data_IF_729264193119
#
_entry.id   IF_729264193119
#
_cell.length_a   1.000
_cell.length_b   1.000
_cell.length_c   1.000
_cell.angle_alpha   90.00
_cell.angle_beta   90.00
_cell.angle_gamma   90.00
#
_symmetry.space_group_name_H-M   'P 1'
#
loop_
_entity.id
_entity.type
_entity.pdbx_description
1 polymer ?
#
# COMPACT_ATOMS: atom_id res chain seq x y z
N UNK A 1 6.70 9.58 -25.49
CA UNK A 1 6.66 10.99 -24.67
C UNK A 1 6.58 11.19 -23.53
N UNK A 2 7.01 11.78 -22.37
CA UNK A 2 7.05 12.11 -21.29
C UNK A 2 5.55 12.15 -20.53
N UNK A 3 4.33 12.46 -21.57
CA UNK A 3 2.72 12.32 -20.95
C UNK A 3 2.70 11.16 -21.12
N UNK A 4 3.00 9.98 -21.93
CA UNK A 4 2.49 8.69 -22.09
C UNK A 4 3.25 8.35 -20.88
N UNK A 5 4.58 8.40 -20.54
CA UNK A 5 4.47 7.88 -19.08
C UNK A 5 4.17 8.09 -17.67
N UNK A 6 3.79 9.70 -17.76
CA UNK A 6 3.15 9.70 -16.25
C UNK A 6 1.65 9.01 -16.35
N UNK A 7 1.12 9.34 -17.67
CA UNK A 7 -0.27 8.13 -18.20
C UNK A 7 -0.27 6.83 -17.76
N UNK A 8 0.47 6.28 -17.57
CA UNK A 8 0.81 5.11 -17.57
C UNK A 8 1.42 4.53 -15.98
N UNK A 9 1.73 5.44 -15.03
CA UNK A 9 2.10 5.50 -13.57
C UNK A 9 0.78 5.92 -13.07
N UNK A 10 0.35 6.97 -13.82
CA UNK A 10 -1.27 7.08 -12.70
C UNK A 10 -2.16 6.28 -13.25
N UNK A 11 -2.50 5.10 -14.48
CA UNK A 11 -3.08 4.10 -14.63
C UNK A 11 -2.65 3.16 -13.45
N UNK A 12 -1.24 2.47 -14.04
CA UNK A 12 -0.91 1.66 -12.46
C UNK A 12 -1.47 1.56 -10.97
N UNK A 13 -1.61 3.32 -10.45
CA UNK A 13 -1.80 3.54 -9.29
C UNK A 13 -2.99 3.13 -8.89
N UNK A 14 -4.09 4.01 -10.68
CA UNK A 14 -5.75 3.51 -10.35
C UNK A 14 -5.84 2.14 -10.10
N UNK A 15 -5.37 0.94 -10.93
CA UNK A 15 -5.17 -0.45 -10.74
C UNK A 15 -4.82 -0.55 -9.42
N UNK A 16 -4.17 -0.65 -8.72
CA UNK A 16 -3.57 -1.03 -7.66
C UNK A 16 -4.49 -0.75 -6.47
N UNK A 17 -4.84 1.05 -6.69
CA UNK A 17 -6.03 1.51 -5.53
C UNK A 17 -7.20 1.05 -5.94
N UNK A 18 -7.40 0.01 -7.20
CA UNK A 18 -8.85 -0.46 -7.07
C UNK A 18 -9.02 -1.86 -6.53
N UNK A 19 -8.06 -2.39 -6.52
CA UNK A 19 -7.73 -3.73 -6.57
C UNK A 19 -7.71 -3.77 -4.74
N UNK A 20 -7.12 -2.89 -3.96
CA UNK A 20 -6.84 -2.32 -2.71
C UNK A 20 -8.61 -2.19 -1.79
N UNK A 21 -8.76 -1.42 -3.09
CA UNK A 21 -10.40 -0.97 -2.46
C UNK A 21 -11.44 -1.94 -1.85
N UNK A 22 -11.10 -3.25 -2.64
CA UNK A 22 -11.81 -4.74 -2.64
C UNK A 22 -11.73 -5.71 -2.29
N UNK A 23 -10.51 -5.24 -1.03
CA UNK A 23 -9.47 -6.31 -1.01
C UNK A 23 -10.19 -6.74 0.67
N UNK A 24 -10.05 -7.57 1.32
CA UNK A 24 -10.21 -7.59 2.51
C UNK A 24 -9.08 -7.88 3.55
N UNK A 25 -7.76 -7.78 3.17
CA UNK A 25 -6.32 -7.88 4.04
C UNK A 25 -6.12 -6.53 3.94
N UNK A 26 -6.20 -5.98 2.90
CA UNK A 26 -5.68 -4.46 2.74
C UNK A 26 -5.98 -3.50 2.30
N UNK A 27 -6.18 -2.40 3.11
CA UNK A 27 -6.73 -0.91 3.23
C UNK A 27 -6.21 -0.02 2.49
N UNK A 28 -7.55 0.90 1.00
CA UNK A 28 -6.58 1.99 1.02
C UNK A 28 -6.85 2.77 1.97
N UNK A 29 -6.08 4.02 2.12
CA UNK A 29 -5.81 4.80 2.77
C UNK A 29 -6.62 5.95 2.03
N UNK A 30 -5.97 6.30 0.87
CA UNK A 30 -6.73 7.70 0.22
C UNK A 30 -6.63 7.48 -1.14
N UNK A 31 -6.94 8.12 -2.12
CA UNK A 31 -7.42 7.67 -3.18
C UNK A 31 -5.78 8.22 -3.76
N UNK A 32 -5.31 7.55 -4.85
CA UNK A 32 -3.64 7.98 -5.43
C UNK A 32 -4.17 9.17 -5.83
N UNK A 33 -2.89 10.06 -5.70
CA UNK A 33 -2.20 11.10 -6.46
C UNK A 33 -0.86 10.59 -7.27
N UNK A 34 -1.13 11.14 -8.50
CA UNK A 34 -0.10 10.72 -9.10
C UNK A 34 0.02 9.33 -9.78
N UNK A 35 1.58 9.06 -9.17
CA UNK A 35 1.94 7.29 -9.22
C UNK A 35 1.99 6.97 -7.58
N UNK A 36 1.91 7.62 -6.31
CA UNK A 36 1.81 6.86 -5.22
C UNK A 36 0.25 6.71 -4.57
N UNK A 37 0.85 5.14 -4.09
CA UNK A 37 -0.21 4.50 -3.73
C UNK A 37 -0.20 4.57 -1.79
N UNK A 38 -0.93 4.50 -1.55
CA UNK A 38 -0.75 4.55 0.61
C UNK A 38 -1.82 3.21 0.76
N UNK A 39 -1.70 2.51 1.24
CA UNK A 39 -2.47 1.22 1.98
C UNK A 39 -2.16 0.88 3.20
N UNK A 40 -2.59 0.06 4.16
CA UNK A 40 -2.07 -0.67 5.22
C UNK A 40 -3.04 -2.28 5.35
N UNK A 41 -2.41 -3.18 6.10
CA UNK A 41 -3.22 -3.75 6.79
C UNK A 41 -4.55 -3.37 7.29
N UNK A 42 -5.77 -4.40 7.05
CA UNK A 42 -6.96 -3.85 7.81
C UNK A 42 -6.76 -4.66 8.94
N UNK A 43 -6.75 -3.99 9.79
CA UNK A 43 -6.78 -3.74 11.73
C UNK A 43 -7.61 -3.07 12.12
N UNK A 44 -8.22 -4.18 13.16
CA UNK A 44 -8.88 -3.17 14.20
C UNK A 44 -8.71 -1.84 15.11
N UNK A 45 -7.33 -1.81 15.29
CA UNK A 45 -6.82 -0.91 16.11
C UNK A 45 -5.80 0.23 15.25
N UNK A 46 -5.10 1.34 15.77
CA UNK A 46 -4.15 2.02 15.22
C UNK A 46 -2.46 1.39 15.47
N UNK A 47 -2.67 0.59 16.68
CA UNK A 47 -1.64 0.26 16.79
C UNK A 47 -1.72 -0.68 16.06
N UNK A 48 -2.26 -1.87 16.03
CA UNK A 48 -2.31 -3.19 15.02
C UNK A 48 -1.94 -2.55 13.65
N UNK A 49 -2.44 -1.61 13.16
CA UNK A 49 -2.15 -1.23 11.96
C UNK A 49 -0.54 -0.90 11.66
N UNK A 50 -0.01 -0.09 12.74
CA UNK A 50 1.33 0.52 12.69
C UNK A 50 2.02 -0.69 12.45
N UNK A 51 2.15 -1.63 13.90
CA UNK A 51 3.06 -3.00 14.00
C UNK A 51 2.85 -3.89 12.54
N UNK A 52 1.72 -4.61 12.13
CA UNK A 52 1.57 -4.82 10.59
C UNK A 52 1.85 -4.29 9.43
N UNK A 53 2.03 -2.86 9.33
CA UNK A 53 3.00 -2.22 8.42
C UNK A 53 4.14 -2.23 8.30
N UNK A 54 5.13 -1.74 9.33
CA UNK A 54 6.18 -2.08 10.08
C UNK A 54 6.95 -3.75 9.54
N UNK A 55 6.04 -4.59 10.05
CA UNK A 55 6.36 -6.26 9.48
C UNK A 55 5.77 -6.91 8.41
N UNK A 56 5.09 -5.69 7.92
CA UNK A 56 5.11 -6.53 6.26
C UNK A 56 6.18 -5.80 5.31
N UNK A 57 6.20 -4.59 6.00
CA UNK A 57 7.30 -3.83 5.07
C UNK A 57 9.04 -4.64 5.58
N UNK A 58 9.04 -5.20 6.70
CA UNK A 58 10.23 -6.25 6.57
C UNK A 58 10.32 -7.43 6.07
N UNK A 59 9.35 -7.96 6.05
CA UNK A 59 8.49 -9.34 5.27
C UNK A 59 9.44 -9.03 3.86
N UNK A 60 8.56 -7.74 3.36
CA UNK A 60 9.15 -7.93 1.59
C UNK A 60 10.97 -7.28 1.61
N UNK A 61 11.11 -6.31 2.33
CA UNK A 61 12.45 -6.05 2.28
C UNK A 61 13.81 -7.37 2.45
N UNK A 62 13.01 -8.43 3.35
CA UNK A 62 13.56 -9.96 3.66
C UNK A 62 13.65 -10.71 2.26
N UNK A 63 12.81 -10.80 1.45
CA UNK A 63 12.37 -11.14 -0.08
C UNK A 63 14.05 -10.97 -0.88
N UNK A 64 14.85 -11.14 -0.81
CA UNK A 64 15.75 -11.22 -1.98
C UNK A 64 15.68 -11.43 -3.56
N UNK A 65 14.28 -12.54 -3.75
CA UNK A 65 14.44 -12.44 -5.24
C UNK A 65 12.82 -11.50 -5.91
N UNK A 66 12.36 -10.72 -5.04
CA UNK A 66 11.72 -10.11 -5.49
C UNK A 66 11.06 -8.66 -4.93
N UNK A 67 12.00 -7.75 -4.85
CA UNK A 67 11.71 -6.47 -4.36
C UNK A 67 10.70 -5.94 -4.52
N UNK A 68 10.06 -5.58 -3.51
CA UNK A 68 8.83 -4.66 -3.97
C UNK A 68 9.51 -3.25 -3.70
N UNK A 69 8.66 -2.39 -4.58
CA UNK A 69 8.76 -0.91 -4.37
C UNK A 69 8.22 -0.06 -3.00
N UNK A 70 8.32 -0.68 -1.88
CA UNK A 70 7.83 0.04 -0.84
C UNK A 70 8.58 0.99 0.20
N UNK A 71 7.94 1.66 0.87
CA UNK A 71 8.35 2.38 2.05
C UNK A 71 7.58 2.41 3.14
N UNK A 72 6.99 2.73 3.94
CA UNK A 72 6.50 3.53 4.86
C UNK A 72 6.36 4.93 5.15
N UNK A 73 5.15 5.46 5.58
CA UNK A 73 5.00 6.59 6.09
C UNK A 73 4.02 6.71 6.97
N UNK A 74 4.31 7.78 8.00
CA UNK A 74 3.39 8.00 9.52
C UNK A 74 2.56 8.52 9.50
N UNK A 75 1.26 8.49 9.58
CA UNK A 75 0.07 9.48 8.95
C UNK A 75 -0.38 9.94 10.65
N UNK A 76 -1.50 10.48 10.59
CA UNK A 76 -2.09 10.79 11.92
C UNK A 76 -3.75 10.15 11.96
N UNK A 77 -3.57 9.70 12.82
CA UNK A 77 -5.09 8.96 13.21
C UNK A 77 -6.35 9.60 12.54
N UNK A 78 -6.64 11.17 12.07
CA UNK A 78 -7.58 11.45 11.70
C UNK A 78 -7.65 10.98 9.44
N UNK A 79 -6.52 10.71 9.53
CA UNK A 79 -6.59 10.34 8.13
C UNK A 79 -7.23 8.65 8.14
N UNK A 80 -7.41 8.36 8.93
CA UNK A 80 -7.95 6.51 8.98
C UNK A 80 -9.49 6.55 9.05
N UNK A 81 -10.28 5.36 8.45
CA UNK A 81 -11.39 5.56 8.41
C UNK A 81 -12.22 5.30 10.25
N UNK A 82 -13.08 5.62 10.06
CA UNK A 82 -14.11 5.60 11.46
C UNK A 82 -13.75 4.30 12.42
N UNK A 83 -13.95 3.03 11.59
CA UNK A 83 -13.71 2.06 12.24
C UNK A 83 -12.48 1.55 12.56
N UNK A 84 -11.95 2.43 12.50
CA UNK A 84 -10.02 1.99 13.21
C UNK A 84 -9.78 2.37 14.12
N UNK A 85 -10.35 1.89 15.57
CA UNK A 85 -10.10 2.44 16.73
C UNK A 85 -9.08 3.10 17.09
N UNK A 86 -8.98 4.48 17.81
CA UNK A 86 -7.50 5.39 17.83
C UNK A 86 -7.10 5.23 19.25
N UNK A 87 -6.53 4.09 19.41
CA UNK A 87 -5.30 3.98 20.41
C UNK A 87 -4.19 4.33 20.69
N UNK A 88 -3.96 4.99 19.48
CA UNK A 88 -2.72 5.65 18.67
C UNK A 88 -2.78 7.10 18.48
N UNK A 89 -2.01 8.59 18.38
CA UNK A 89 -2.11 9.26 17.13
C UNK A 89 -1.98 9.17 16.23
N UNK A 90 -1.41 8.16 15.45
CA UNK A 90 -1.30 7.70 14.05
C UNK A 90 -0.50 6.59 14.37
N UNK A 91 -0.79 6.05 12.88
CA UNK A 91 0.10 4.98 12.51
C UNK A 91 0.82 4.79 11.23
N UNK A 92 1.50 4.12 11.10
CA UNK A 92 2.71 3.99 9.98
C UNK A 92 1.55 3.36 8.79
N UNK A 93 1.52 3.37 7.87
CA UNK A 93 1.13 3.20 6.26
C UNK A 93 2.16 2.71 5.58
N UNK A 94 1.84 1.84 4.32
CA UNK A 94 2.57 1.33 3.30
C UNK A 94 2.74 2.24 2.36
N UNK A 95 3.12 2.34 1.77
CA UNK A 95 3.17 3.35 0.41
C UNK A 95 4.12 2.87 -0.71
N UNK A 96 3.76 2.59 -1.85
CA UNK A 96 4.09 2.06 -3.00
C UNK A 96 4.35 3.36 -4.42
N UNK A 97 5.21 3.44 -4.56
CA UNK A 97 5.27 4.69 -5.85
C UNK A 97 5.52 3.23 -7.07
N UNK A 98 4.76 3.66 -8.11
CA UNK A 98 4.51 3.20 -9.19
C UNK A 98 5.05 4.20 -11.03
N UNK A 99 6.39 4.50 -10.33
CA UNK A 99 7.15 5.03 -11.74
C UNK A 99 7.74 5.17 -12.79
N UNK A 100 7.47 3.79 -12.95
CA UNK A 100 7.77 2.88 -14.29
C UNK A 100 6.34 2.42 -15.24
N UNK A 101 6.34 2.69 -16.41
CA UNK A 101 5.13 2.19 -17.41
C UNK A 101 5.39 0.84 -17.11
N UNK A 102 6.05 0.06 -16.76
CA UNK A 102 5.59 -1.44 -16.88
C UNK A 102 5.31 -1.76 -15.95
N UNK A 103 5.25 -0.86 -14.52
CA UNK A 103 4.35 -1.34 -13.24
C UNK A 103 3.00 -1.73 -13.48
N UNK A 104 2.50 -0.62 -14.61
CA UNK A 104 1.02 -1.06 -14.80
C UNK A 104 0.61 -2.78 -15.05
N UNK A 105 1.44 -3.20 -16.31
CA UNK A 105 1.18 -4.81 -16.39
C UNK A 105 1.88 -5.86 -15.08
N UNK A 106 2.61 -4.99 -13.84
CA UNK A 106 3.15 -5.65 -12.90
C UNK A 106 1.66 -5.54 -11.70
N UNK A 107 0.65 -4.67 -11.56
CA UNK A 107 -0.08 -4.63 -11.09
C UNK A 107 -0.85 -5.56 -10.29
N UNK A 108 -1.33 -6.92 -10.65
CA UNK A 108 -1.53 -8.09 -9.87
C UNK A 108 -1.03 -8.79 -9.86
N UNK A 109 0.03 -8.87 -10.18
CA UNK A 109 1.44 -9.99 -9.70
C UNK A 109 1.92 -9.24 -7.99
N UNK A 110 1.95 -7.42 -7.75
CA UNK A 110 2.27 -6.53 -6.85
C UNK A 110 1.54 -6.72 -5.30
N UNK A 111 0.09 -6.80 -6.14
CA UNK A 111 -1.12 -7.28 -5.01
C UNK A 111 -1.46 -8.29 -5.16
N UNK A 112 -1.18 -9.54 -5.19
CA UNK A 112 -0.97 -11.26 -4.91
C UNK A 112 0.15 -11.18 -3.69
N UNK A 113 1.31 -10.31 -4.15
CA UNK A 113 2.75 -10.16 -3.09
C UNK A 113 2.08 -9.83 -1.81
N UNK A 114 1.33 -8.73 -2.13
CA UNK A 114 0.87 -7.60 -0.80
C UNK A 114 0.49 -8.74 0.30
N UNK A 115 -1.34 -9.18 -0.48
CA UNK A 115 -1.95 -9.99 0.64
C UNK A 115 -1.21 -11.47 0.99
N UNK A 116 0.00 -11.47 0.35
CA UNK A 116 0.34 -12.71 0.62
C UNK A 116 1.49 -12.11 1.63
N UNK A 117 2.18 -11.32 1.90
CA UNK A 117 2.92 -10.71 2.82
C UNK A 117 1.82 -10.34 4.81
N UNK A 118 0.57 -9.61 3.90
CA UNK A 118 -0.57 -9.02 4.79
C UNK A 118 -0.72 -10.90 5.27
N UNK A 119 -1.02 -11.60 5.02
CA UNK A 119 -1.79 -12.85 5.75
C UNK A 119 -0.49 -13.56 6.30
N UNK A 120 0.84 -13.03 6.52
CA UNK A 120 1.77 -13.81 6.62
C UNK A 120 1.77 -12.93 8.52
N UNK A 121 1.68 -11.89 8.51
CA UNK A 121 1.69 -10.48 9.56
C UNK A 121 0.52 -10.65 10.63
#
# INVERSE_FOLDING_TARGET
GLGAILGACRCAALALAGRLRDDDRLALLVEPELDIVAYHPRRALLSAVDAASAALLEAAMADAGDPLFLSTLRVGAAAFAPEVARDADGARVLRSVLMKPEHEDAVPWLHERLRAFAAAV
#
